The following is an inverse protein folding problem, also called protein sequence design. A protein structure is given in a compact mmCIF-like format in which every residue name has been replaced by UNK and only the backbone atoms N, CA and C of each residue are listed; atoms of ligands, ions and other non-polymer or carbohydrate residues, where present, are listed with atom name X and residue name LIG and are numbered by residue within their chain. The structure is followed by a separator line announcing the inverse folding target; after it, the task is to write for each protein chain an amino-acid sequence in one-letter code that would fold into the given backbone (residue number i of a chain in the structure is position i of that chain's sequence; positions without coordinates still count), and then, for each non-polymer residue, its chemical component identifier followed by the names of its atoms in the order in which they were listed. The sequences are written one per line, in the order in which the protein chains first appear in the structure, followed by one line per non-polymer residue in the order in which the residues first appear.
data_IF_973232524090
#
_entry.id   IF_973232524090
#
_cell.length_a   1.000
_cell.length_b   1.000
_cell.length_c   1.000
_cell.angle_alpha   90.00
_cell.angle_beta   90.00
_cell.angle_gamma   90.00
#
_symmetry.space_group_name_H-M   'P 1'
#
loop_
_entity.id
_entity.type
_entity.pdbx_description
1 polymer ?
#
# COMPACT_ATOMS: atom_id res chain seq x y z
N UNK A 1 -15.46 27.11 -25.38
CA UNK A 1 -14.87 27.48 -24.45
C UNK A 1 -13.66 26.61 -24.41
N UNK A 2 -11.91 26.50 -24.36
CA UNK A 2 -11.02 26.03 -24.99
C UNK A 2 -10.87 24.36 -24.07
N UNK A 3 -10.97 23.32 -24.66
CA UNK A 3 -11.23 21.87 -24.68
C UNK A 3 -9.99 21.59 -23.26
N UNK A 4 -8.75 22.34 -23.66
CA UNK A 4 -7.76 22.24 -22.72
C UNK A 4 -7.74 22.53 -22.02
N UNK A 5 -8.70 23.68 -21.51
CA UNK A 5 -8.50 24.49 -20.16
C UNK A 5 -9.61 23.45 -19.27
N UNK A 6 -10.84 22.89 -19.95
CA UNK A 6 -11.92 21.87 -19.51
C UNK A 6 -10.95 20.85 -18.77
N UNK A 7 -10.31 20.20 -19.61
CA UNK A 7 -9.53 18.96 -19.62
C UNK A 7 -8.81 19.28 -17.44
N UNK A 8 -8.15 20.53 -17.51
CA UNK A 8 -7.35 21.01 -16.80
C UNK A 8 -8.24 21.18 -15.30
N UNK A 9 -9.32 21.59 -15.37
CA UNK A 9 -10.67 21.75 -14.51
C UNK A 9 -11.08 20.72 -14.33
N UNK A 10 -11.43 19.23 -15.08
CA UNK A 10 -11.66 18.35 -14.35
C UNK A 10 -10.63 17.42 -13.78
N UNK A 11 -9.34 17.43 -14.56
CA UNK A 11 -8.52 16.67 -13.64
C UNK A 11 -8.22 17.12 -11.86
N UNK A 12 -8.32 18.83 -11.94
CA UNK A 12 -8.49 19.25 -10.02
C UNK A 12 -9.46 18.93 -9.38
N UNK A 13 -10.34 18.45 -9.88
CA UNK A 13 -11.77 18.24 -9.44
C UNK A 13 -11.71 16.66 -9.15
N UNK A 14 -10.95 16.03 -9.82
CA UNK A 14 -10.39 14.70 -9.60
C UNK A 14 -11.51 14.02 -10.97
N UNK A 15 -11.81 14.32 -11.27
CA UNK A 15 -12.80 13.92 -12.39
C UNK A 15 -11.79 13.35 -13.62
N UNK A 16 -10.72 12.46 -13.58
CA UNK A 16 -10.21 11.77 -14.04
C UNK A 16 -10.32 10.82 -15.71
N UNK A 17 -11.39 10.14 -15.51
CA UNK A 17 -11.53 10.13 -16.57
C UNK A 17 -12.51 10.64 -17.74
N UNK A 18 -13.05 11.72 -17.22
CA UNK A 18 -13.56 12.80 -17.99
C UNK A 18 -12.46 14.14 -18.59
N UNK A 19 -11.49 13.88 -17.89
CA UNK A 19 -9.93 14.57 -18.03
C UNK A 19 -9.24 13.62 -19.35
N UNK A 20 -9.30 12.40 -19.46
CA UNK A 20 -8.78 11.25 -20.25
C UNK A 20 -9.35 11.70 -21.57
N UNK A 21 -10.82 11.43 -22.03
CA UNK A 21 -11.89 11.68 -22.79
C UNK A 21 -11.28 13.06 -23.84
N UNK A 22 -10.93 14.35 -22.59
CA UNK A 22 -11.07 14.93 -23.18
C UNK A 22 -9.45 15.10 -24.02
N UNK A 23 -8.22 15.08 -23.61
CA UNK A 23 -6.76 14.61 -23.92
C UNK A 23 -7.18 13.92 -24.83
N UNK A 24 -7.94 12.51 -25.03
CA UNK A 24 -7.80 11.52 -26.19
C UNK A 24 -8.27 12.62 -27.27
N UNK A 25 -9.56 13.28 -27.31
CA UNK A 25 -9.95 13.87 -28.06
C UNK A 25 -9.00 15.08 -28.74
N UNK A 26 -8.21 15.36 -27.71
CA UNK A 26 -6.97 16.77 -28.07
C UNK A 26 -6.11 15.58 -29.26
N UNK A 27 -5.98 14.77 -28.93
CA UNK A 27 -4.18 14.29 -29.09
C UNK A 27 -4.55 13.77 -30.43
N UNK A 28 -6.13 13.01 -30.86
CA UNK A 28 -6.52 13.06 -32.01
C UNK A 28 -6.47 13.62 -33.16
N UNK A 29 -6.91 15.24 -32.70
CA UNK A 29 -6.68 16.45 -33.97
C UNK A 29 -4.61 16.61 -33.72
N UNK A 30 -4.52 16.80 -32.51
CA UNK A 30 -3.00 16.92 -33.13
C UNK A 30 -2.08 16.24 -31.91
N UNK A 31 -1.58 15.38 -32.52
CA UNK A 31 -1.06 14.23 -31.82
C UNK A 31 0.37 14.30 -31.00
N UNK A 32 0.69 15.63 -31.43
CA UNK A 32 2.51 16.30 -30.91
C UNK A 32 1.60 17.20 -29.90
N UNK A 33 0.90 17.35 -29.22
CA UNK A 33 0.28 18.42 -28.11
C UNK A 33 0.95 17.85 -26.71
N UNK A 34 2.09 18.03 -26.45
CA UNK A 34 2.95 18.12 -25.48
C UNK A 34 2.14 17.83 -23.82
N UNK A 35 1.27 18.63 -24.49
CA UNK A 35 0.37 19.26 -22.74
C UNK A 35 -0.96 18.60 -22.30
N UNK A 36 -1.26 17.68 -23.34
CA UNK A 36 -2.37 17.03 -23.79
C UNK A 36 -1.67 15.71 -23.15
N UNK A 37 -0.54 15.21 -23.70
CA UNK A 37 0.10 14.19 -23.54
C UNK A 37 0.47 14.17 -21.86
N UNK A 38 1.19 14.74 -21.16
CA UNK A 38 1.37 14.89 -19.64
C UNK A 38 0.08 14.92 -18.97
N UNK A 39 -1.03 15.61 -19.14
CA UNK A 39 -2.08 15.67 -18.38
C UNK A 39 -2.85 14.50 -18.14
N UNK A 40 -2.96 13.88 -19.40
CA UNK A 40 -3.34 12.43 -19.98
C UNK A 40 -2.80 11.59 -19.30
N UNK A 41 -1.03 11.08 -19.21
CA UNK A 41 -0.23 10.45 -18.04
C UNK A 41 -0.74 10.73 -16.67
N UNK A 42 -0.36 11.82 -16.14
CA UNK A 42 -1.10 12.36 -14.78
C UNK A 42 -2.28 11.85 -14.42
N UNK A 43 -3.64 12.26 -15.18
CA UNK A 43 -4.57 11.15 -14.78
C UNK A 43 -4.63 10.04 -14.82
N UNK A 44 -4.13 9.36 -15.55
CA UNK A 44 -4.06 7.57 -15.06
C UNK A 44 -3.18 7.18 -14.20
N UNK A 45 -2.42 8.12 -13.84
CA UNK A 45 -1.12 7.64 -12.73
C UNK A 45 -2.26 8.27 -11.52
N UNK A 46 -2.92 9.46 -11.57
CA UNK A 46 -3.52 9.59 -10.31
C UNK A 46 -4.76 8.71 -10.29
N UNK A 47 -5.58 8.07 -11.50
CA UNK A 47 -6.57 7.63 -11.29
C UNK A 47 -6.19 5.99 -10.19
N UNK A 48 -5.00 5.28 -10.78
CA UNK A 48 -4.53 4.12 -10.29
C UNK A 48 -3.71 4.62 -9.01
N UNK A 49 -3.99 5.43 -8.34
CA UNK A 49 -2.68 5.72 -7.65
C UNK A 49 -3.04 5.20 -5.83
N UNK A 50 -2.42 4.11 -5.84
CA UNK A 50 -2.65 3.77 -4.09
C UNK A 50 -1.52 4.26 -3.31
N UNK A 51 -1.78 4.64 -2.43
CA UNK A 51 -0.73 4.74 -1.28
C UNK A 51 0.21 3.74 -0.95
N UNK A 52 1.58 3.65 -0.84
CA UNK A 52 2.38 3.17 -0.92
C UNK A 52 2.51 2.04 0.86
N UNK A 53 2.19 2.91 1.47
CA UNK A 53 1.60 2.41 2.87
C UNK A 53 1.11 1.45 3.01
N UNK A 54 -0.28 1.71 2.53
CA UNK A 54 -1.20 0.63 2.57
C UNK A 54 -1.17 -0.49 1.55
N UNK A 55 -0.16 -0.63 0.47
CA UNK A 55 0.10 -1.90 0.19
C UNK A 55 1.26 -2.41 0.45
N UNK A 56 1.56 -2.21 1.64
CA UNK A 56 3.14 -2.98 2.58
C UNK A 56 2.84 -4.30 2.94
N UNK A 57 2.85 -5.16 2.38
CA UNK A 57 2.31 -6.38 2.39
C UNK A 57 3.41 -7.28 2.69
N UNK A 58 3.69 -7.87 4.00
CA UNK A 58 4.79 -8.95 3.89
C UNK A 58 4.53 -10.42 3.63
N UNK A 59 5.41 -10.45 2.21
CA UNK A 59 5.53 -11.66 1.81
C UNK A 59 5.81 -13.23 2.64
N UNK A 60 5.51 -14.41 2.52
CA UNK A 60 5.48 -15.75 2.98
C UNK A 60 6.93 -15.97 3.52
N UNK A 61 8.15 -15.54 2.18
CA UNK A 61 9.62 -15.27 2.10
C UNK A 61 10.10 -14.44 3.28
N UNK A 62 9.75 -13.07 3.06
CA UNK A 62 9.88 -11.96 3.77
C UNK A 62 9.79 -12.58 5.14
N UNK A 63 8.86 -13.01 5.70
CA UNK A 63 8.37 -13.52 7.22
C UNK A 63 9.46 -14.64 7.46
N UNK A 64 9.61 -15.66 6.62
CA UNK A 64 10.22 -16.77 6.99
C UNK A 64 11.63 -16.26 7.03
N UNK A 65 12.35 -16.06 6.01
CA UNK A 65 14.05 -15.20 5.41
C UNK A 65 14.37 -13.90 6.43
N UNK A 66 13.75 -13.27 7.45
CA UNK A 66 13.85 -12.14 7.52
C UNK A 66 15.21 -12.32 8.62
N UNK A 67 16.24 -11.89 8.29
CA UNK A 67 17.20 -11.43 8.34
C UNK A 67 17.57 -10.02 9.71
N UNK A 68 16.82 -9.00 9.31
CA UNK A 68 16.42 -7.59 9.70
C UNK A 68 16.17 -7.54 11.09
N UNK A 69 16.19 -8.63 11.94
CA UNK A 69 16.42 -8.58 13.32
C UNK A 69 17.37 -8.65 13.86
N UNK A 70 17.96 -7.60 14.91
CA UNK A 70 18.70 -8.12 15.34
C UNK A 70 18.90 -8.89 16.59
N UNK A 71 17.85 -9.41 17.36
CA UNK A 71 17.96 -9.84 18.22
C UNK A 71 16.53 -11.43 18.21
N UNK A 72 16.85 -12.44 18.07
CA UNK A 72 16.24 -13.67 18.33
C UNK A 72 15.36 -14.06 19.00
N UNK A 73 15.61 -13.72 20.43
CA UNK A 73 15.07 -13.79 21.57
C UNK A 73 15.17 -12.11 22.44
N UNK A 74 14.33 -11.87 21.82
CA UNK A 74 13.90 -10.50 22.76
C UNK A 74 12.94 -10.43 23.76
N UNK A 75 13.30 -9.80 24.74
CA UNK A 75 12.26 -9.26 26.21
C UNK A 75 10.91 -9.51 25.82
N UNK A 76 10.23 -9.89 26.07
CA UNK A 76 8.27 -10.11 26.58
C UNK A 76 8.36 -8.10 26.24
N UNK A 77 6.91 -7.55 25.08
CA UNK A 77 6.86 -6.62 24.96
C UNK A 77 8.35 -5.27 24.25
N UNK A 78 9.22 -6.08 24.03
CA UNK A 78 10.23 -5.25 23.10
C UNK A 78 10.58 -5.70 22.19
N UNK A 79 9.32 -6.50 20.96
CA UNK A 79 9.50 -6.56 19.75
C UNK A 79 7.78 -7.27 19.76
N UNK A 80 7.60 -6.79 18.00
CA UNK A 80 6.64 -6.71 17.63
C UNK A 80 6.14 -8.54 17.28
N UNK A 81 6.76 -9.48 17.24
CA UNK A 81 7.31 -10.81 16.61
C UNK A 81 6.42 -11.53 18.43
N UNK A 82 5.33 -12.32 17.87
CA UNK A 82 5.33 -13.30 18.79
C UNK A 82 5.95 -13.96 19.50
N UNK A 83 6.49 -13.89 20.99
CA UNK A 83 7.43 -14.89 21.68
C UNK A 83 6.75 -16.20 21.43
N UNK A 84 7.84 -17.24 21.09
CA UNK A 84 7.25 -18.72 20.65
C UNK A 84 7.20 -18.96 22.00
N UNK A 85 6.73 -18.80 22.88
CA UNK A 85 7.02 -19.20 24.52
C UNK A 85 5.41 -20.06 25.50
N UNK A 86 4.51 -20.13 24.30
CA UNK A 86 3.43 -20.07 24.46
C UNK A 86 2.96 -21.22 24.50
N UNK A 87 3.22 -22.57 24.04
CA UNK A 87 3.19 -23.67 24.27
C UNK A 87 3.78 -24.29 25.36
N UNK A 88 4.57 -23.97 26.20
CA UNK A 88 5.32 -24.27 27.74
C UNK A 88 4.17 -23.84 28.85
N UNK A 89 3.80 -22.40 28.99
CA UNK A 89 3.38 -22.35 30.45
C UNK A 89 1.96 -22.61 30.24
N UNK A 90 1.08 -23.58 29.50
CA UNK A 90 0.19 -23.78 29.90
C UNK A 90 0.02 -25.24 30.83
N UNK A 91 1.09 -25.98 30.18
CA UNK A 91 1.48 -27.06 31.23
C UNK A 91 1.86 -27.17 32.74
N UNK A 92 2.02 -25.62 33.02
CA UNK A 92 2.97 -25.51 34.37
C UNK A 92 1.49 -24.82 35.03
N UNK A 93 0.77 -24.43 34.44
CA UNK A 93 -0.32 -24.07 35.14
C UNK A 93 -1.02 -25.24 35.82
N UNK A 94 -1.15 -26.33 34.73
CA UNK A 94 -1.39 -27.51 35.16
C UNK A 94 -1.37 -28.38 36.31
N UNK A 95 0.40 -28.43 36.11
CA UNK A 95 0.83 -29.40 37.04
C UNK A 95 0.71 -28.69 38.77
N UNK A 96 0.77 -27.29 38.81
CA UNK A 96 0.87 -26.58 40.30
C UNK A 96 -0.67 -26.90 40.77
N UNK A 97 -1.54 -26.49 39.90
CA UNK A 97 -3.18 -27.10 40.21
C UNK A 97 -3.20 -28.48 40.62
N UNK A 98 -2.49 -29.26 40.27
CA UNK A 98 -2.50 -30.77 40.58
C UNK A 98 -1.71 -31.53 41.71
N UNK A 99 -0.91 -30.91 42.07
CA UNK A 99 0.09 -31.36 43.14
C UNK A 99 -0.19 -30.58 44.38
N UNK A 100 -1.04 -29.27 44.55
CA UNK A 100 -1.26 -28.39 45.55
C UNK A 100 -2.25 -29.29 46.41
N UNK A 101 -2.92 -30.08 46.48
CA UNK A 101 -4.12 -30.78 47.24
C UNK A 101 -3.31 -31.26 48.26
#
# INVERSE_FOLDING_TARGET
MDDFAIAVSRYRRRKYDQSIALCDKILQGNNLDQSAWVLKASSLIRKMFLDDIEIDEQGIGDQLMNEDSINTVARPGTSLQRPGSQAGQVLRIYYIWVFDQ
#
